data_IF_688367899132
#
_entry.id   IF_688367899132
#
_cell.length_a   1.000
_cell.length_b   1.000
_cell.length_c   1.000
_cell.angle_alpha   90.00
_cell.angle_beta   90.00
_cell.angle_gamma   90.00
#
_symmetry.space_group_name_H-M   'P 1'
#
loop_
_entity.id
_entity.type
_entity.pdbx_description
1 polymer ?
#
# COMPACT_ATOMS: atom_id res chain seq x y z
N UNK A 1 12.28 -5.31 -10.32
CA UNK A 1 12.06 -6.40 -9.65
C UNK A 1 12.16 -6.15 -8.32
N UNK A 2 10.90 -5.80 -8.02
CA UNK A 2 10.58 -5.39 -6.39
C UNK A 2 10.41 -6.84 -5.55
N UNK A 3 10.92 -6.94 -4.64
CA UNK A 3 10.78 -7.99 -3.65
C UNK A 3 9.93 -7.48 -2.29
N UNK A 4 9.05 -8.41 -2.31
CA UNK A 4 8.13 -7.91 -0.68
C UNK A 4 8.75 -8.58 0.31
N UNK A 5 8.92 -8.58 1.41
CA UNK A 5 8.92 -8.90 2.51
C UNK A 5 8.34 -7.93 3.83
N UNK A 6 7.21 -8.75 4.28
CA UNK A 6 6.37 -8.79 5.24
C UNK A 6 6.69 -9.04 6.75
N UNK A 7 7.05 -8.09 7.72
CA UNK A 7 7.48 -8.47 8.87
C UNK A 7 6.95 -7.53 9.58
N UNK A 8 5.62 -7.82 10.23
CA UNK A 8 4.53 -7.95 11.67
C UNK A 8 4.40 -5.90 11.53
N UNK A 9 5.48 -5.14 11.15
CA UNK A 9 5.50 -3.66 11.44
C UNK A 9 5.76 -2.54 10.67
N UNK A 10 6.87 -3.29 9.58
CA UNK A 10 7.54 -2.28 8.31
C UNK A 10 7.47 -3.51 7.29
N UNK A 11 7.09 -1.99 5.48
CA UNK A 11 7.55 -3.18 4.41
C UNK A 11 9.32 -2.67 4.21
N UNK A 12 9.57 -3.62 3.47
CA UNK A 12 10.83 -3.62 2.75
C UNK A 12 10.83 -2.96 1.23
N UNK A 13 11.18 -1.99 0.51
CA UNK A 13 11.00 -1.79 -0.65
C UNK A 13 12.86 -2.40 -1.46
N UNK A 14 13.23 -3.03 -2.23
CA UNK A 14 13.50 -3.33 -2.62
C UNK A 14 13.90 -2.40 -4.36
N UNK A 15 14.35 -1.46 -4.57
CA UNK A 15 14.87 -1.03 -5.86
C UNK A 15 16.38 -1.07 -6.05
N UNK A 16 16.45 -1.81 -7.11
CA UNK A 16 17.58 -2.31 -7.95
C UNK A 16 18.92 -1.59 -7.40
N UNK A 17 19.79 -2.28 -6.68
CA UNK A 17 21.02 -1.33 -6.30
C UNK A 17 20.75 -1.05 -4.49
N UNK A 18 20.07 -0.91 -3.70
CA UNK A 18 20.07 -0.78 -2.76
C UNK A 18 18.47 -0.32 -2.33
N UNK A 19 18.86 -1.91 -0.70
CA UNK A 19 17.43 -2.07 -0.06
C UNK A 19 17.00 -0.61 0.74
N UNK A 20 15.90 -0.27 0.52
CA UNK A 20 15.55 1.10 1.19
C UNK A 20 14.16 0.27 1.91
N UNK A 21 14.22 0.78 3.44
CA UNK A 21 13.33 -0.02 4.33
C UNK A 21 12.06 1.55 4.45
N UNK A 22 11.01 1.28 4.25
CA UNK A 22 10.10 2.42 4.19
C UNK A 22 9.15 1.53 5.22
N UNK A 23 8.97 2.66 6.43
CA UNK A 23 7.96 2.66 7.49
C UNK A 23 6.85 3.20 7.68
N UNK A 24 5.77 3.00 8.61
CA UNK A 24 4.75 3.36 8.13
C UNK A 24 4.48 4.95 7.99
N UNK A 25 5.22 5.62 8.84
CA UNK A 25 5.18 6.96 9.33
C UNK A 25 5.92 7.54 8.37
N UNK A 26 6.43 6.97 6.88
CA UNK A 26 6.69 7.94 5.89
C UNK A 26 5.44 7.81 4.75
N UNK A 27 4.26 6.91 5.34
CA UNK A 27 2.85 6.85 4.24
C UNK A 27 2.21 7.95 4.88
N UNK A 28 1.44 8.31 3.63
CA UNK A 28 0.06 9.19 4.12
C UNK A 28 -1.08 8.06 4.40
N UNK A 29 -1.91 8.61 5.74
CA UNK A 29 -2.56 7.56 6.13
C UNK A 29 -4.34 8.13 5.60
N UNK A 30 -4.95 7.42 5.60
CA UNK A 30 -6.53 7.61 5.31
C UNK A 30 -7.14 6.42 5.68
N UNK A 31 -8.34 6.80 7.09
CA UNK A 31 -9.65 6.12 7.42
C UNK A 31 -10.58 6.59 6.71
N UNK A 32 -11.22 5.02 6.04
CA UNK A 32 -12.41 4.96 5.14
C UNK A 32 -13.62 4.65 6.21
N UNK A 33 -14.91 5.48 5.64
CA UNK A 33 -16.03 5.35 6.29
C UNK A 33 -16.64 3.42 6.30
N UNK A 34 -16.10 2.80 5.72
CA UNK A 34 -16.38 1.76 5.22
C UNK A 34 -15.41 0.62 6.39
N UNK A 35 -14.33 1.37 6.73
CA UNK A 35 -13.86 0.43 8.02
C UNK A 35 -12.49 0.16 7.20
N UNK A 36 -11.63 0.59 5.92
CA UNK A 36 -10.92 0.68 5.29
C UNK A 36 -9.89 1.55 5.74
N UNK A 37 -8.71 1.20 6.33
CA UNK A 37 -7.68 1.99 6.75
C UNK A 37 -6.45 2.16 5.51
N UNK A 38 -6.22 2.87 4.84
CA UNK A 38 -5.43 2.86 3.66
C UNK A 38 -3.82 3.98 4.31
N UNK A 39 -2.34 3.25 3.61
CA UNK A 39 -1.27 3.83 4.11
C UNK A 39 -0.66 3.81 2.74
N UNK A 40 -0.92 4.95 2.06
CA UNK A 40 -0.41 5.30 0.88
C UNK A 40 0.76 5.70 0.62
N UNK A 41 1.81 4.90 0.05
CA UNK A 41 2.56 5.66 -0.46
C UNK A 41 3.24 5.78 -2.18
N UNK A 42 3.25 7.19 -2.04
CA UNK A 42 3.21 7.54 -3.31
C UNK A 42 4.69 7.86 -4.05
N UNK A 43 4.96 7.59 -4.98
CA UNK A 43 6.23 7.80 -6.18
C UNK A 43 6.05 8.38 -7.45
N UNK A 44 6.54 9.06 -8.21
CA UNK A 44 6.27 9.50 -9.37
C UNK A 44 5.71 9.06 -10.77
N UNK A 45 5.94 7.37 -10.48
CA UNK A 45 5.40 6.27 -11.35
C UNK A 45 4.57 5.71 -10.91
N UNK A 46 4.14 5.22 -9.57
CA UNK A 46 2.97 4.45 -9.09
C UNK A 46 3.31 4.37 -7.43
N UNK A 47 2.02 3.52 -7.15
CA UNK A 47 1.63 3.87 -5.79
C UNK A 47 1.62 2.45 -4.74
N UNK A 48 1.89 2.26 -4.13
CA UNK A 48 1.59 1.10 -2.76
C UNK A 48 1.24 1.65 -1.71
N UNK A 49 0.00 0.67 -1.61
CA UNK A 49 -1.06 0.50 -1.19
C UNK A 49 -0.93 -0.20 0.59
N UNK A 50 -0.93 -0.30 1.67
CA UNK A 50 -1.16 -1.44 2.51
C UNK A 50 -2.66 -1.01 2.97
N UNK A 51 -3.42 -1.98 3.25
CA UNK A 51 -4.54 -1.58 3.24
C UNK A 51 -5.05 -2.97 4.42
N UNK A 52 -5.34 -2.09 5.77
CA UNK A 52 -6.01 -2.61 6.74
C UNK A 52 -7.94 -3.09 6.85
N UNK A 53 -8.53 -3.99 6.42
CA UNK A 53 -9.71 -3.74 6.57
C UNK A 53 -10.43 -4.93 7.84
N UNK A 54 -11.27 -3.97 8.27
CA UNK A 54 -12.18 -4.65 9.64
C UNK A 54 -12.60 -5.94 9.12
N UNK A 55 -13.27 -7.11 10.14
CA UNK A 55 -14.00 -8.15 10.19
C UNK A 55 -15.05 -7.61 9.45
N UNK A 56 -15.82 -8.48 8.41
CA UNK A 56 -16.93 -8.37 7.84
C UNK A 56 -17.40 -7.30 6.57
N UNK A 57 -16.41 -6.30 6.49
CA UNK A 57 -16.89 -5.30 5.90
C UNK A 57 -16.45 -5.35 4.14
N UNK A 58 -16.84 -4.68 3.48
CA UNK A 58 -16.60 -4.66 2.04
C UNK A 58 -15.64 -3.71 1.32
N UNK A 59 -14.80 -3.66 1.02
CA UNK A 59 -14.11 -2.38 -0.02
C UNK A 59 -14.80 -1.83 -0.93
N UNK A 60 -15.64 -0.18 -0.71
CA UNK A 60 -16.06 0.55 -2.05
C UNK A 60 -15.46 0.03 -3.36
N UNK A 61 -16.80 -0.34 -4.40
CA UNK A 61 -15.65 -0.19 -5.30
C UNK A 61 -15.63 0.99 -6.46
N UNK A 62 -13.89 0.58 -7.17
CA UNK A 62 -13.67 1.59 -7.58
C UNK A 62 -13.14 1.20 -9.31
N UNK A 63 -13.15 1.99 -10.10
CA UNK A 63 -12.24 1.74 -11.19
C UNK A 63 -11.05 2.94 -12.11
N UNK A 64 -9.84 2.55 -12.43
CA UNK A 64 -9.09 3.43 -12.75
C UNK A 64 -8.72 3.10 -14.28
N UNK A 65 -9.11 4.10 -14.89
CA UNK A 65 -8.55 4.12 -16.59
C UNK A 65 -7.59 4.28 -16.90
N UNK A 66 -6.40 4.73 -16.37
CA UNK A 66 -4.76 4.92 -16.97
C UNK A 66 -4.17 4.55 -15.84
N UNK A 67 -4.35 3.70 -14.72
CA UNK A 67 -3.65 2.89 -13.77
C UNK A 67 -3.59 1.40 -13.63
N UNK A 68 -3.19 0.57 -13.96
CA UNK A 68 -3.08 -1.01 -13.40
C UNK A 68 -2.58 -1.48 -11.76
N UNK A 69 -3.62 -1.58 -11.66
CA UNK A 69 -3.91 -1.98 -10.18
C UNK A 69 -3.37 -3.94 -9.97
N UNK A 70 -3.07 -3.89 -8.96
CA UNK A 70 -2.19 -5.60 -8.46
C UNK A 70 -2.99 -5.56 -7.11
N UNK A 71 -3.38 -6.69 -6.56
CA UNK A 71 -4.04 -6.89 -5.55
C UNK A 71 -3.06 -8.24 -4.60
N UNK A 72 -2.67 -8.49 -3.74
CA UNK A 72 -1.83 -9.57 -3.34
C UNK A 72 -2.72 -9.98 -2.00
#
# INVERSE_FOLDING_TARGET
MVIYLSGGKTFGLIIIGKMKIITKEEANFMSKPEGTKVWYYLRDEYEIHLNEQIPSSTQTWHHHEKICETLF
#
